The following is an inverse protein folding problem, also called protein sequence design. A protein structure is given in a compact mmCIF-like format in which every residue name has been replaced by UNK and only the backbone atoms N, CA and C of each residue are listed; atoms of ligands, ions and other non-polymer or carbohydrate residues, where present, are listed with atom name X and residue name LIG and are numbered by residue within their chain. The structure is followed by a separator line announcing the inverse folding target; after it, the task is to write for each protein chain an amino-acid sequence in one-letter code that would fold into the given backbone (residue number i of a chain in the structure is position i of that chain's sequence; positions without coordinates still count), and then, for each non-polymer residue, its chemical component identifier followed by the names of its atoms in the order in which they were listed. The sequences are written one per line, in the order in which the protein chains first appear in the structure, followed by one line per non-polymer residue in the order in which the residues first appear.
data_IF_783205681989
#
_entry.id   IF_783205681989
#
_cell.length_a   1.000
_cell.length_b   1.000
_cell.length_c   1.000
_cell.angle_alpha   90.00
_cell.angle_beta   90.00
_cell.angle_gamma   90.00
#
_symmetry.space_group_name_H-M   'P 1'
#
loop_
_entity.id
_entity.type
_entity.pdbx_description
1 polymer ?
#
# COMPACT_ATOMS: atom_id res chain seq x y z
N UNK A 1 -21.90 -33.64 -9.53
CA UNK A 1 -20.71 -33.00 -8.45
C UNK A 1 -21.20 -31.50 -9.08
N UNK A 2 -21.09 -30.65 -7.84
CA UNK A 2 -21.89 -29.18 -8.01
C UNK A 2 -20.42 -28.37 -8.46
N UNK A 3 -21.38 -27.65 -9.41
CA UNK A 3 -20.30 -26.69 -10.68
C UNK A 3 -20.70 -25.29 -10.21
N UNK A 4 -20.03 -25.18 -8.78
CA UNK A 4 -20.03 -23.85 -8.59
C UNK A 4 -18.93 -23.18 -7.81
N UNK A 5 -17.88 -24.43 -7.58
CA UNK A 5 -16.93 -24.36 -6.69
C UNK A 5 -15.97 -23.43 -7.36
N UNK A 6 -14.93 -22.54 -6.22
CA UNK A 6 -14.57 -21.34 -6.69
C UNK A 6 -13.23 -21.87 -6.43
N UNK A 7 -12.35 -22.41 -7.56
CA UNK A 7 -10.68 -22.31 -6.91
C UNK A 7 -10.13 -20.97 -6.95
N UNK A 8 -8.88 -20.86 -5.55
CA UNK A 8 -8.39 -20.09 -5.58
C UNK A 8 -6.75 -20.38 -5.29
N UNK A 9 -5.50 -19.95 -6.13
CA UNK A 9 -4.10 -20.38 -6.44
C UNK A 9 -3.55 -19.32 -5.36
N UNK A 10 -3.25 -20.74 -4.23
CA UNK A 10 -2.33 -20.19 -2.93
C UNK A 10 -1.04 -20.57 -2.76
N UNK A 11 0.35 -20.42 -1.91
CA UNK A 11 1.69 -20.65 -2.16
C UNK A 11 1.88 -20.30 -0.75
N UNK A 12 2.66 -20.95 -0.09
CA UNK A 12 3.40 -20.86 1.34
C UNK A 12 4.49 -21.03 0.73
N UNK A 13 5.38 -19.72 1.47
CA UNK A 13 6.83 -19.48 1.75
C UNK A 13 7.12 -19.06 3.37
N UNK A 14 8.38 -19.57 3.55
CA UNK A 14 9.30 -18.77 4.84
C UNK A 14 9.66 -17.99 4.87
N UNK A 15 9.50 -17.17 5.57
CA UNK A 15 10.48 -15.41 5.17
C UNK A 15 11.28 -16.07 6.62
N UNK A 16 12.37 -15.42 6.55
CA UNK A 16 13.47 -15.23 7.21
C UNK A 16 13.89 -13.65 8.12
N UNK A 17 13.05 -13.32 8.88
CA UNK A 17 14.74 -11.93 9.93
C UNK A 17 15.27 -11.89 9.27
N UNK A 18 15.56 -10.23 8.96
CA UNK A 18 17.48 -10.05 8.28
C UNK A 18 17.83 -9.64 9.89
N UNK A 19 19.09 -10.43 9.84
CA UNK A 19 19.86 -9.71 10.98
C UNK A 19 20.48 -8.34 11.29
N UNK A 20 19.45 -7.20 11.82
CA UNK A 20 20.10 -6.33 11.37
C UNK A 20 21.47 -5.77 12.70
N UNK A 21 22.21 -4.96 12.39
CA UNK A 21 23.38 -5.21 13.40
C UNK A 21 23.18 -3.81 14.24
N UNK A 22 21.96 -3.49 14.43
CA UNK A 22 21.65 -2.57 15.78
C UNK A 22 20.84 -3.27 16.59
N UNK A 23 21.38 -4.05 17.71
CA UNK A 23 20.35 -4.24 18.82
C UNK A 23 20.22 -5.92 19.38
N UNK A 24 20.87 -6.58 18.07
CA UNK A 24 20.23 -8.32 18.56
C UNK A 24 21.37 -8.70 18.83
N UNK A 25 20.88 -9.66 20.27
CA UNK A 25 22.19 -10.38 21.02
C UNK A 25 23.03 -11.49 20.33
N UNK A 26 24.23 -11.42 19.89
CA UNK A 26 24.84 -11.91 18.68
C UNK A 26 24.77 -13.23 19.65
N UNK A 27 24.36 -14.30 18.35
CA UNK A 27 24.19 -15.34 18.41
C UNK A 27 23.14 -16.17 18.50
N UNK A 28 22.03 -15.41 18.55
CA UNK A 28 19.90 -15.87 17.82
C UNK A 28 20.23 -16.09 17.10
N UNK A 29 19.72 -17.63 17.01
CA UNK A 29 19.03 -17.79 15.65
C UNK A 29 18.02 -17.30 15.20
N UNK A 30 18.03 -16.63 13.61
CA UNK A 30 16.76 -15.90 13.05
C UNK A 30 15.74 -16.75 13.21
N UNK A 31 14.81 -15.98 13.26
CA UNK A 31 13.14 -16.52 13.32
C UNK A 31 12.76 -16.68 11.75
N UNK A 32 11.86 -17.45 11.63
CA UNK A 32 11.26 -17.85 10.56
C UNK A 32 9.63 -17.53 10.87
N UNK A 33 9.01 -16.84 9.92
CA UNK A 33 7.37 -17.10 9.83
C UNK A 33 7.05 -17.30 8.73
N UNK A 34 5.89 -18.34 8.81
CA UNK A 34 5.25 -18.59 7.59
C UNK A 34 4.32 -17.56 6.48
N UNK A 35 4.08 -17.37 5.34
CA UNK A 35 3.54 -16.58 4.99
C UNK A 35 2.99 -17.40 3.67
N UNK A 36 1.47 -17.05 3.38
CA UNK A 36 0.64 -17.24 3.03
C UNK A 36 0.52 -16.17 1.89
N UNK A 37 0.48 -16.37 0.58
CA UNK A 37 0.37 -15.60 -0.79
C UNK A 37 -0.68 -16.02 -1.58
N UNK A 38 -1.55 -15.55 -2.11
CA UNK A 38 -2.76 -15.77 -2.90
C UNK A 38 -3.12 -15.03 -4.22
N UNK A 39 -3.95 -15.60 -4.80
CA UNK A 39 -4.08 -14.98 -6.29
C UNK A 39 -2.61 -14.58 -7.17
N UNK A 40 -2.98 -13.14 -7.08
CA UNK A 40 -2.06 -12.54 -8.12
C UNK A 40 -0.40 -12.75 -7.11
N UNK A 41 -0.05 -12.81 -6.18
CA UNK A 41 0.87 -12.78 -4.95
C UNK A 41 1.96 -14.23 -5.34
N UNK A 42 1.30 -14.97 -5.88
CA UNK A 42 1.47 -16.40 -6.22
C UNK A 42 2.36 -16.77 -7.27
N UNK A 43 3.83 -17.27 -6.70
CA UNK A 43 5.04 -16.83 -7.73
C UNK A 43 5.84 -15.56 -7.74
N UNK A 44 5.56 -14.97 -7.06
CA UNK A 44 6.02 -13.81 -7.13
C UNK A 44 7.34 -13.69 -6.09
N UNK A 45 7.87 -14.64 -5.68
CA UNK A 45 9.13 -14.64 -4.18
C UNK A 45 9.80 -15.30 -4.92
N UNK A 46 11.22 -15.60 -5.32
CA UNK A 46 12.21 -16.32 -5.33
C UNK A 46 12.83 -16.44 -4.08
N UNK A 47 13.49 -17.75 -4.17
CA UNK A 47 14.36 -18.18 -2.88
C UNK A 47 15.48 -17.43 -2.78
N UNK A 48 15.76 -16.67 -1.97
CA UNK A 48 17.01 -15.74 -1.84
C UNK A 48 16.69 -14.80 -1.68
N UNK A 49 15.67 -14.09 -2.06
CA UNK A 49 15.16 -13.02 -2.50
C UNK A 49 14.63 -12.14 -0.80
N UNK A 50 15.57 -10.65 -1.07
CA UNK A 50 15.52 -10.01 0.38
C UNK A 50 13.93 -9.40 -0.44
N UNK A 51 12.91 -9.30 0.80
CA UNK A 51 11.56 -8.67 0.43
C UNK A 51 10.75 -8.21 1.84
N UNK A 52 10.12 -7.01 1.79
CA UNK A 52 9.45 -6.65 2.47
C UNK A 52 7.51 -7.35 2.29
N UNK A 53 7.04 -7.95 3.45
CA UNK A 53 5.77 -8.13 3.03
C UNK A 53 5.27 -7.69 4.10
N UNK A 54 3.58 -7.33 3.96
CA UNK A 54 2.93 -6.60 4.64
C UNK A 54 1.75 -7.57 4.28
N UNK A 55 1.03 -7.91 5.40
CA UNK A 55 0.24 -8.80 5.71
C UNK A 55 -0.60 -8.43 7.32
N UNK A 56 -2.05 -9.61 7.17
CA UNK A 56 -2.48 -10.10 8.32
C UNK A 56 -1.84 -10.89 9.27
N UNK A 57 -1.50 -10.92 10.55
CA UNK A 57 -0.93 -11.85 11.47
C UNK A 57 -2.36 -12.65 11.60
N UNK A 58 -2.60 -14.14 11.54
CA UNK A 58 -3.34 -15.06 11.65
C UNK A 58 -3.07 -16.10 12.58
N UNK A 59 -4.00 -16.74 13.41
CA UNK A 59 -3.27 -17.54 14.69
C UNK A 59 -4.22 -18.86 14.15
N UNK A 60 -3.37 -20.14 13.52
CA UNK A 60 -3.97 -21.45 13.26
C UNK A 60 -3.97 -21.83 15.37
N UNK A 61 -5.44 -22.55 16.08
CA UNK A 61 -5.13 -23.19 17.09
C UNK A 61 -5.40 -24.73 16.75
N UNK A 62 -3.87 -25.32 16.75
CA UNK A 62 -4.06 -26.98 16.87
C UNK A 62 -4.72 -27.56 17.90
N UNK A 63 -6.24 -27.92 17.56
CA UNK A 63 -6.69 -28.63 18.72
C UNK A 63 -5.64 -30.13 18.37
N UNK A 64 -5.05 -30.20 18.96
CA UNK A 64 -4.27 -31.58 18.66
C UNK A 64 -5.31 -33.00 19.63
N UNK A 65 -6.09 -32.92 18.71
CA UNK A 65 -6.80 -34.04 18.96
C UNK A 65 -6.02 -35.00 18.83
N UNK A 66 -5.51 -35.43 19.93
CA UNK A 66 -4.10 -37.00 19.94
C UNK A 66 -5.09 -37.72 20.65
N UNK A 67 -5.72 -38.92 19.75
CA UNK A 67 -6.36 -40.11 19.96
C UNK A 67 -6.76 -40.21 21.21
N UNK A 68 -8.24 -40.77 21.49
CA UNK A 68 -8.55 -41.87 22.35
C UNK A 68 -8.14 -41.87 23.79
N UNK A 69 -8.38 -41.34 25.00
CA UNK A 69 -8.21 -41.28 25.97
C UNK A 69 -9.46 -40.01 26.92
N UNK A 70 -10.29 -40.49 27.42
CA UNK A 70 -10.89 -39.66 28.57
C UNK A 70 -10.22 -39.50 29.55
N UNK A 71 -9.37 -38.31 29.28
CA UNK A 71 -8.71 -37.45 30.39
C UNK A 71 -9.01 -35.93 30.39
N UNK A 72 -9.73 -35.82 31.57
CA UNK A 72 -9.80 -34.19 31.98
C UNK A 72 -8.61 -33.84 32.38
N UNK A 73 -7.78 -32.94 31.40
CA UNK A 73 -6.81 -32.56 31.87
C UNK A 73 -5.60 -31.18 30.82
N UNK A 74 -6.39 -30.27 31.46
CA UNK A 74 -5.39 -28.84 31.03
C UNK A 74 -5.37 -28.47 29.51
N UNK A 75 -6.31 -27.61 28.93
CA UNK A 75 -6.21 -26.88 27.47
C UNK A 75 -4.77 -25.87 27.48
N UNK A 76 -3.82 -26.84 26.63
CA UNK A 76 -2.49 -26.35 26.33
C UNK A 76 -2.83 -26.47 24.43
N UNK A 77 -3.59 -25.21 24.29
CA UNK A 77 -3.65 -24.94 22.37
C UNK A 77 -2.29 -24.53 22.40
N UNK A 78 -1.60 -24.84 21.50
CA UNK A 78 -0.31 -24.07 20.73
C UNK A 78 -1.00 -23.59 19.63
N UNK A 79 -0.79 -22.56 19.88
CA UNK A 79 -0.98 -21.31 18.82
C UNK A 79 -0.22 -21.12 17.78
N UNK A 80 -0.26 -21.56 16.13
CA UNK A 80 0.89 -21.72 15.32
C UNK A 80 0.04 -20.12 14.63
N UNK A 81 1.71 -19.44 14.51
CA UNK A 81 1.18 -17.74 13.89
C UNK A 81 1.68 -17.78 12.52
N UNK A 82 1.02 -17.57 11.22
CA UNK A 82 1.43 -17.49 9.91
C UNK A 82 0.65 -15.76 9.49
N UNK A 83 1.17 -15.44 8.76
CA UNK A 83 1.03 -14.18 8.06
C UNK A 83 0.57 -14.37 6.57
N UNK A 84 -1.00 -13.83 6.22
CA UNK A 84 -1.77 -13.73 4.58
C UNK A 84 -1.21 -12.29 4.32
N UNK A 85 -0.42 -12.40 3.10
CA UNK A 85 0.25 -11.78 2.61
C UNK A 85 -0.64 -10.88 2.07
N UNK A 86 -0.55 -9.52 1.98
CA UNK A 86 -1.32 -8.40 1.32
C UNK A 86 -0.71 -8.14 0.39
N UNK A 87 0.25 -7.67 0.17
CA UNK A 87 1.48 -7.25 -0.31
C UNK A 87 3.00 -7.68 -0.65
N UNK A 88 3.90 -7.27 -1.72
CA UNK A 88 5.09 -7.88 -1.48
C UNK A 88 5.67 -6.67 -1.94
N UNK A 89 6.78 -6.37 -1.41
CA UNK A 89 7.64 -5.31 -2.10
C UNK A 89 9.37 -5.80 -2.10
N UNK A 90 9.85 -5.90 -3.00
CA UNK A 90 11.17 -6.02 -3.51
C UNK A 90 12.58 -5.36 -2.91
N UNK A 91 13.63 -5.19 -1.63
CA UNK A 91 14.42 -4.41 -1.91
C UNK A 91 15.47 -5.19 -2.64
N UNK A 92 15.68 -4.88 -3.99
CA UNK A 92 16.46 -5.45 -4.76
C UNK A 92 17.33 -3.71 -5.59
N UNK A 93 18.28 -3.75 -5.08
CA UNK A 93 19.36 -2.22 -5.43
C UNK A 93 19.82 -2.39 -6.94
N UNK A 94 19.63 -3.60 -7.71
CA UNK A 94 19.91 -3.73 -9.16
C UNK A 94 19.01 -3.94 -10.11
N UNK A 95 17.96 -4.51 -9.94
CA UNK A 95 16.71 -4.59 -10.53
C UNK A 95 16.35 -3.54 -11.27
N UNK A 96 15.84 -3.41 -12.35
CA UNK A 96 15.28 -1.92 -13.16
C UNK A 96 13.76 -2.05 -12.37
N UNK A 97 13.82 -1.35 -12.13
CA UNK A 97 12.28 -0.99 -11.09
C UNK A 97 10.97 -1.61 -11.95
N UNK A 98 10.89 -2.59 -11.60
CA UNK A 98 9.52 -3.41 -12.59
C UNK A 98 8.19 -1.98 -12.57
N UNK A 99 7.75 -1.76 -13.07
CA UNK A 99 7.14 -0.49 -13.67
C UNK A 99 5.72 -0.76 -12.87
N UNK A 100 5.83 -1.35 -11.21
CA UNK A 100 5.10 -2.13 -10.43
C UNK A 100 4.64 -1.47 -8.77
N UNK A 101 4.34 -0.13 -8.90
CA UNK A 101 3.48 0.24 -7.55
C UNK A 101 2.01 -0.36 -7.88
N UNK A 102 0.98 -0.68 -7.15
CA UNK A 102 -0.13 -0.82 -7.04
C UNK A 102 -1.03 0.67 -7.43
N UNK A 103 -1.14 0.78 -8.03
CA UNK A 103 -2.31 2.06 -8.31
C UNK A 103 -3.70 1.50 -8.75
N UNK A 104 -4.32 1.25 -7.51
CA UNK A 104 -5.77 1.32 -7.42
C UNK A 104 -6.36 2.11 -7.60
N UNK A 105 -7.52 2.28 -8.62
CA UNK A 105 -8.06 3.14 -8.43
C UNK A 105 -9.52 2.61 -7.93
N UNK A 106 -10.17 2.83 -6.85
CA UNK A 106 -11.67 2.80 -6.62
C UNK A 106 -12.71 3.86 -7.39
N UNK A 107 -13.33 3.64 -8.31
CA UNK A 107 -14.51 4.09 -8.70
C UNK A 107 -15.45 3.28 -8.16
N UNK A 108 -16.53 4.25 -7.27
CA UNK A 108 -17.85 3.90 -6.57
C UNK A 108 -18.54 4.61 -6.43
N UNK A 109 -20.21 4.58 -6.50
CA UNK A 109 -21.09 5.08 -6.64
C UNK A 109 -21.12 5.14 -4.46
N UNK A 110 -21.20 6.99 -4.52
CA UNK A 110 -21.59 6.95 -3.06
C UNK A 110 -22.07 6.32 -2.28
N UNK A 111 -23.17 6.07 -2.45
CA UNK A 111 -24.24 5.03 -1.93
C UNK A 111 -23.96 3.39 -1.60
N UNK A 112 -22.87 2.89 -2.96
CA UNK A 112 -23.25 1.53 -2.28
C UNK A 112 -21.82 0.75 -1.25
N UNK A 113 -20.48 1.71 -1.39
CA UNK A 113 -19.40 1.38 0.20
C UNK A 113 -19.83 1.01 1.65
N UNK A 114 -21.43 1.79 1.60
CA UNK A 114 -21.79 2.22 2.75
C UNK A 114 -22.12 1.13 3.45
N UNK A 115 -22.64 0.24 2.58
CA UNK A 115 -23.20 -1.09 3.11
C UNK A 115 -21.89 -2.33 3.67
N UNK A 116 -20.93 -2.02 3.32
CA UNK A 116 -19.95 -3.38 3.76
C UNK A 116 -19.26 -2.53 5.25
N UNK A 117 -19.38 -1.44 5.48
CA UNK A 117 -19.32 -1.22 7.05
C UNK A 117 -19.97 0.06 7.56
N UNK A 118 -20.66 -0.12 8.52
CA UNK A 118 -21.48 0.80 8.93
C UNK A 118 -20.76 1.59 9.96
N UNK A 119 -20.53 2.28 9.17
CA UNK A 119 -19.66 3.77 10.00
C UNK A 119 -21.02 4.92 10.08
N UNK A 120 -21.14 5.28 11.85
CA UNK A 120 -22.03 6.16 11.39
C UNK A 120 -21.43 7.63 11.00
N UNK A 121 -21.57 8.00 9.80
CA UNK A 121 -21.90 9.14 8.69
C UNK A 121 -22.84 9.33 7.47
N UNK A 122 -22.44 10.51 6.94
CA UNK A 122 -23.64 11.10 5.98
C UNK A 122 -23.45 9.91 4.46
N UNK A 123 -24.57 9.53 4.01
CA UNK A 123 -24.16 8.76 2.96
C UNK A 123 -23.16 8.92 2.03
N UNK A 124 -22.37 8.84 1.77
CA UNK A 124 -21.34 9.40 0.59
C UNK A 124 -20.26 9.09 0.76
N UNK A 125 -19.21 8.99 1.76
CA UNK A 125 -17.84 9.34 2.52
C UNK A 125 -17.42 8.14 2.55
N UNK A 126 -17.46 7.04 2.49
CA UNK A 126 -17.09 5.71 2.17
C UNK A 126 -16.07 5.60 1.70
N UNK A 127 -15.62 6.01 0.34
CA UNK A 127 -14.43 6.26 -0.24
C UNK A 127 -13.30 6.96 0.50
N UNK A 128 -13.69 8.09 0.95
CA UNK A 128 -12.69 9.07 1.36
C UNK A 128 -11.94 8.72 2.38
N UNK A 129 -13.84 7.65 3.50
CA UNK A 129 -12.90 7.41 4.54
C UNK A 129 -12.01 6.03 4.75
N UNK A 130 -12.33 5.25 3.84
CA UNK A 130 -11.45 4.40 3.44
C UNK A 130 -9.36 5.14 2.69
N UNK A 131 -9.75 6.36 2.04
CA UNK A 131 -8.73 6.76 2.00
C UNK A 131 -7.82 6.98 2.99
N UNK A 132 -8.25 7.96 3.71
CA UNK A 132 -7.90 8.49 4.85
C UNK A 132 -7.49 7.29 5.86
N UNK A 133 -8.18 5.84 6.15
CA UNK A 133 -7.76 4.80 6.61
C UNK A 133 -6.76 4.11 6.00
N UNK A 134 -6.25 4.32 4.72
CA UNK A 134 -5.22 3.43 4.08
C UNK A 134 -3.87 4.07 4.11
N UNK A 135 -3.86 6.06 4.06
CA UNK A 135 -2.85 6.53 4.62
C UNK A 135 -2.36 6.42 6.05
N UNK A 136 -3.69 6.63 6.55
CA UNK A 136 -3.00 6.51 8.44
C UNK A 136 -2.49 5.13 8.82
N UNK A 137 -2.88 4.30 8.00
CA UNK A 137 -1.69 2.68 7.73
C UNK A 137 -0.48 2.77 7.37
N UNK A 138 -0.92 3.38 6.35
CA UNK A 138 0.87 3.85 5.37
C UNK A 138 2.38 4.50 6.52
N UNK A 139 2.91 4.21 6.31
CA UNK A 139 4.38 4.56 7.20
C UNK A 139 4.35 5.80 6.53
N UNK A 140 3.81 6.16 5.15
CA UNK A 140 4.25 7.36 4.67
C UNK A 140 3.40 7.79 3.31
N UNK A 141 2.38 7.45 4.45
CA UNK A 141 0.72 8.09 4.19
C UNK A 141 0.20 9.27 3.70
N UNK A 142 0.04 9.69 2.92
CA UNK A 142 -0.58 11.27 2.25
C UNK A 142 -1.91 11.19 2.01
N UNK A 143 -2.39 11.74 1.99
CA UNK A 143 -4.14 12.08 1.56
C UNK A 143 -4.21 13.55 0.96
N UNK A 144 -4.56 13.55 -0.66
CA UNK A 144 -4.96 14.87 -1.01
C UNK A 144 -6.54 14.49 -1.39
N UNK A 145 -6.99 16.02 -1.77
CA UNK A 145 -8.10 15.88 -2.45
C UNK A 145 -8.45 16.50 -3.65
N UNK A 146 -8.48 15.96 -4.78
CA UNK A 146 -8.24 16.53 -6.07
C UNK A 146 -8.72 17.77 -6.76
N UNK A 147 -9.60 17.90 -5.73
CA UNK A 147 -10.36 19.63 -6.10
C UNK A 147 -9.27 20.31 -5.63
N UNK A 148 -8.49 20.32 -4.35
CA UNK A 148 -7.79 21.34 -4.00
C UNK A 148 -6.25 21.49 -4.47
N UNK A 149 -6.03 19.81 -5.04
CA UNK A 149 -4.84 19.45 -5.50
C UNK A 149 -4.25 20.38 -6.75
N UNK A 150 -3.39 20.77 -6.70
CA UNK A 150 -2.69 21.66 -7.77
C UNK A 150 -1.24 20.82 -8.53
N UNK A 151 -0.68 21.09 -9.63
CA UNK A 151 0.37 20.30 -10.15
C UNK A 151 1.28 20.88 -9.15
N UNK A 152 1.66 21.85 -8.59
CA UNK A 152 2.95 22.18 -7.62
C UNK A 152 2.63 21.29 -6.23
N UNK A 153 1.28 21.15 -6.08
CA UNK A 153 1.29 20.19 -4.51
C UNK A 153 1.13 19.23 -4.75
N UNK A 154 1.42 18.53 -5.94
CA UNK A 154 1.32 17.18 -6.25
C UNK A 154 2.50 16.69 -6.35
N UNK A 155 3.69 17.45 -7.31
CA UNK A 155 5.04 16.91 -7.61
C UNK A 155 6.20 17.71 -6.68
N UNK A 156 6.12 19.23 -7.54
CA UNK A 156 7.12 19.98 -6.53
C UNK A 156 7.28 21.52 -7.09
N UNK A 157 7.42 22.51 -6.17
CA UNK A 157 7.43 23.79 -6.56
C UNK A 157 8.82 24.15 -5.89
N UNK A 158 8.98 25.73 -7.04
CA UNK A 158 10.00 26.26 -6.55
C UNK A 158 9.50 27.43 -5.64
N UNK A 159 10.01 28.08 -4.55
CA UNK A 159 9.47 29.24 -3.94
C UNK A 159 10.87 29.65 -3.79
N UNK A 160 10.43 31.07 -3.60
CA UNK A 160 11.94 31.68 -3.26
C UNK A 160 11.59 32.09 -2.11
N UNK A 161 12.65 32.49 -0.94
CA UNK A 161 12.73 32.68 0.37
C UNK A 161 12.75 33.73 0.26
N UNK A 162 12.07 34.89 1.50
CA UNK A 162 11.73 36.26 1.36
C UNK A 162 13.10 36.57 1.92
N UNK A 163 13.83 35.85 3.02
CA UNK A 163 15.15 36.10 4.02
C UNK A 163 16.27 36.06 3.28
N UNK A 164 16.87 34.76 2.31
CA UNK A 164 17.82 34.47 2.15
C UNK A 164 18.16 35.29 0.14
N UNK A 165 16.74 35.50 -0.13
CA UNK A 165 16.68 35.65 -2.08
C UNK A 165 16.52 34.73 -2.66
N UNK A 166 17.16 33.17 -2.02
CA UNK A 166 17.72 32.40 -2.94
C UNK A 166 15.99 31.07 -2.79
N UNK A 167 16.40 30.71 -4.34
CA UNK A 167 14.87 30.01 -4.78
C UNK A 167 15.36 28.52 -4.11
N UNK A 168 14.62 28.02 -3.66
CA UNK A 168 14.47 26.38 -2.63
C UNK A 168 13.05 25.64 -3.09
N UNK A 169 13.25 24.11 -3.43
CA UNK A 169 12.61 23.27 -3.51
C UNK A 169 11.42 23.04 -2.77
N UNK A 170 10.12 22.97 -2.99
CA UNK A 170 8.55 22.71 -1.76
C UNK A 170 8.15 21.55 -2.58
N UNK A 171 8.68 20.28 -1.66
CA UNK A 171 8.10 18.50 -2.22
C UNK A 171 6.15 18.86 -2.01
N UNK A 172 6.01 18.47 -3.22
CA UNK A 172 4.28 17.93 -3.11
C UNK A 172 4.13 16.41 -2.93
N UNK A 173 2.56 15.87 -2.56
CA UNK A 173 2.38 14.80 -1.99
C UNK A 173 3.35 13.95 -2.69
N UNK A 174 3.43 13.86 -3.82
CA UNK A 174 3.85 12.57 -4.31
C UNK A 174 5.26 12.12 -4.08
N UNK A 175 6.17 13.31 -3.84
CA UNK A 175 8.04 13.19 -3.43
C UNK A 175 7.28 13.03 -1.82
N UNK A 176 6.88 13.78 -0.96
CA UNK A 176 7.12 13.39 0.27
C UNK A 176 6.30 12.04 0.48
N UNK A 177 5.61 11.75 -0.03
CA UNK A 177 5.29 9.69 -0.28
C UNK A 177 5.92 8.69 -0.75
N UNK A 178 7.27 8.88 -1.38
CA UNK A 178 8.20 8.07 -1.94
C UNK A 178 8.45 7.43 -1.14
N UNK A 179 8.10 5.91 -1.39
CA UNK A 179 7.98 4.76 -0.75
C UNK A 179 7.27 4.40 0.22
N UNK A 180 5.74 4.94 -0.19
CA UNK A 180 4.84 4.87 0.56
C UNK A 180 3.29 4.80 -0.61
N UNK A 181 2.24 5.49 0.34
CA UNK A 181 1.00 5.65 0.05
C UNK A 181 0.78 6.99 -0.35
N UNK A 182 0.08 7.50 -1.81
CA UNK A 182 -0.38 8.66 -2.11
C UNK A 182 -2.04 8.48 -2.46
N UNK A 183 -2.78 8.72 -1.49
CA UNK A 183 -4.38 8.91 -1.43
C UNK A 183 -4.74 9.72 -2.39
N UNK A 184 -5.68 9.77 -3.26
CA UNK A 184 -6.24 11.30 -3.83
C UNK A 184 -7.92 10.86 -4.27
N UNK A 185 -8.52 11.68 -3.21
CA UNK A 185 -10.03 11.88 -3.15
C UNK A 185 -9.86 12.41 -4.49
N UNK A 186 -11.60 12.59 -5.24
CA UNK A 186 -11.74 13.13 -5.92
C UNK A 186 -11.38 13.43 -7.23
N UNK A 187 -10.85 12.18 -7.37
CA UNK A 187 -9.87 12.25 -8.68
C UNK A 187 -10.27 12.33 -9.94
N UNK A 188 -12.04 12.43 -10.02
CA UNK A 188 -12.76 13.02 -11.52
C UNK A 188 -12.47 14.08 -11.42
N UNK A 189 -12.32 14.89 -10.52
CA UNK A 189 -12.05 16.78 -9.63
C UNK A 189 -10.92 16.92 -10.75
N UNK A 190 -9.61 16.20 -10.77
CA UNK A 190 -8.56 16.88 -11.34
C UNK A 190 -8.50 17.03 -12.63
N UNK A 191 -8.20 18.01 -13.28
CA UNK A 191 -8.16 18.44 -14.67
C UNK A 191 -7.15 18.14 -15.67
N UNK A 192 -6.06 18.93 -15.24
CA UNK A 192 -4.84 19.21 -15.60
C UNK A 192 -3.60 18.77 -14.99
N UNK A 193 -4.26 17.97 -13.36
CA UNK A 193 -3.14 17.63 -12.79
C UNK A 193 -2.93 16.06 -12.70
N UNK A 194 -3.46 15.44 -13.72
CA UNK A 194 -3.56 14.08 -14.14
C UNK A 194 -2.28 13.70 -14.96
N UNK A 195 -2.04 14.84 -15.79
CA UNK A 195 -0.50 14.58 -16.52
C UNK A 195 0.36 14.63 -15.70
N UNK A 196 0.39 15.69 -14.97
CA UNK A 196 1.92 15.16 -14.21
C UNK A 196 1.63 13.88 -13.77
N UNK A 197 0.77 13.47 -12.48
CA UNK A 197 0.71 12.54 -11.43
C UNK A 197 0.99 11.49 -12.58
N UNK A 198 0.72 11.17 -14.09
CA UNK A 198 1.10 10.03 -14.96
C UNK A 198 2.32 9.77 -15.11
N UNK A 199 2.75 11.10 -15.35
CA UNK A 199 4.28 11.11 -16.06
C UNK A 199 5.43 10.96 -14.62
N UNK A 200 5.20 11.07 -13.51
CA UNK A 200 5.55 10.92 -12.25
C UNK A 200 5.58 9.54 -12.11
N UNK A 201 4.17 8.89 -12.16
CA UNK A 201 4.15 7.22 -11.64
C UNK A 201 4.52 6.47 -12.71
N UNK A 202 5.03 6.90 -14.28
CA UNK A 202 5.49 5.94 -15.10
C UNK A 202 6.97 6.34 -14.69
N UNK A 203 7.72 7.43 -14.21
CA UNK A 203 9.06 7.65 -14.30
C UNK A 203 9.32 7.10 -12.91
N UNK A 204 8.46 7.09 -11.67
CA UNK A 204 8.57 7.06 -10.42
C UNK A 204 9.75 8.05 -9.98
N UNK A 205 9.71 9.46 -10.66
CA UNK A 205 10.43 10.63 -10.65
C UNK A 205 9.47 11.92 -11.16
N UNK A 206 9.60 12.94 -10.27
CA UNK A 206 9.46 14.43 -10.66
C UNK A 206 10.65 15.13 -11.42
N UNK A 207 10.66 15.22 -12.23
CA UNK A 207 11.59 16.44 -12.89
C UNK A 207 11.45 18.13 -12.72
N UNK A 208 12.13 19.46 -12.35
CA UNK A 208 11.53 20.19 -12.09
C UNK A 208 12.89 21.15 -12.95
N UNK A 209 12.65 21.91 -13.47
CA UNK A 209 13.44 22.93 -14.29
C UNK A 209 12.95 24.21 -13.97
N UNK A 210 13.31 25.10 -13.35
CA UNK A 210 12.98 26.38 -12.87
C UNK A 210 13.31 26.82 -12.24
N UNK A 211 13.59 28.52 -12.65
CA UNK A 211 14.11 29.51 -11.83
C UNK A 211 15.92 29.64 -11.65
N UNK A 212 16.20 28.84 -12.88
CA UNK A 212 18.10 28.17 -12.59
C UNK A 212 18.16 26.64 -11.89
N UNK A 213 17.37 26.49 -11.71
CA UNK A 213 17.36 25.07 -10.48
C UNK A 213 16.81 23.84 -11.51
N UNK A 214 17.35 22.73 -11.78
CA UNK A 214 17.25 21.75 -12.15
C UNK A 214 17.14 20.83 -11.41
N UNK A 215 16.48 19.52 -11.14
CA UNK A 215 16.36 19.23 -9.93
C UNK A 215 15.37 17.39 -10.14
N UNK A 216 15.74 16.23 -9.89
CA UNK A 216 15.06 15.61 -10.11
C UNK A 216 14.99 14.98 -9.35
N UNK A 217 13.29 14.99 -8.21
CA UNK A 217 13.27 14.08 -7.10
C UNK A 217 12.34 13.22 -7.06
N UNK A 218 13.03 11.96 -6.31
CA UNK A 218 11.90 9.91 -6.07
C UNK A 218 11.05 10.55 -5.75
N UNK A 219 9.87 9.29 -6.46
CA UNK A 219 8.28 9.93 -6.23
C UNK A 219 7.76 8.18 -6.58
N UNK A 220 8.68 7.50 -5.74
CA UNK A 220 8.49 5.90 -5.61
C UNK A 220 7.29 5.37 -5.00
N UNK A 221 5.92 6.38 -5.07
CA UNK A 221 5.22 6.32 -4.48
C UNK A 221 3.75 5.04 -4.54
N UNK A 222 3.18 4.07 -4.34
CA UNK A 222 1.63 3.77 -4.90
C UNK A 222 0.62 4.54 -4.58
N UNK A 223 0.03 4.77 -5.77
CA UNK A 223 -1.02 5.64 -5.64
C UNK A 223 -2.71 4.98 -5.74
N UNK A 224 -3.21 5.52 -4.67
CA UNK A 224 -4.91 4.81 -4.23
C UNK A 224 -5.68 6.35 -4.50
N UNK A 225 -6.56 5.66 -5.66
CA UNK A 225 -7.47 7.31 -5.74
C UNK A 225 -8.70 6.59 -5.88
N UNK A 226 -9.94 7.86 -5.28
CA UNK A 226 -10.99 7.45 -5.66
C UNK A 226 -12.24 8.64 -6.61
N UNK A 227 -12.63 7.67 -7.47
CA UNK A 227 -12.83 8.86 -8.29
C UNK A 227 -14.86 8.51 -7.69
N UNK A 228 -15.57 9.54 -8.71
CA UNK A 228 -17.24 9.39 -9.01
C UNK A 228 -17.67 9.35 -10.05
N UNK A 229 -18.40 8.79 -10.55
CA UNK A 229 -18.96 8.03 -12.19
C UNK A 229 -19.71 9.33 -12.62
N UNK A 230 -19.36 9.52 -13.91
CA UNK A 230 -20.04 11.14 -14.03
C UNK A 230 -21.34 10.96 -14.17
N UNK A 231 -21.89 12.07 -13.48
CA UNK A 231 -23.19 12.25 -13.22
C UNK A 231 -23.87 11.53 -11.76
N UNK A 232 -23.09 11.01 -11.56
CA UNK A 232 -23.41 10.47 -9.90
C UNK A 232 -23.81 9.14 -9.95
N UNK A 233 -24.46 8.25 -11.26
CA UNK A 233 -24.88 7.13 -11.47
C UNK A 233 -24.39 6.48 -12.77
N UNK A 234 -23.97 5.32 -12.10
CA UNK A 234 -23.84 4.19 -13.00
C UNK A 234 -24.84 3.80 -14.40
N UNK A 235 -24.59 4.67 -15.08
CA UNK A 235 -25.61 4.35 -16.41
C UNK A 235 -25.36 2.59 -16.86
N UNK A 236 -26.25 1.63 -16.55
CA UNK A 236 -26.10 0.43 -16.51
C UNK A 236 -27.00 0.05 -18.06
#
# INVERSE_FOLDING_TARGET
MRSSAKLMDFQKIRIQEISSSEGHEEGRVPRTIECELTEDLVDCCIPGEIVTITGIVKVLNNYMDVGGGKSKGKNQGLYYLYLEAISKHTIDQNKVPVRGDIHVIVVGNPSLISSMLPVPGDPGLGKSQLLQAAASVSPRGIYVCGNTTTNAGLTVAVVKDSISNDYAFEAGAMVLADRGLCCIDEFDKMSTEHQALLEAMEQQCVSVAKAGLVASLSARTSVLAAANPVGGHYKY
#
